data_IF_072323118267
#
_entry.id   IF_072323118267
#
_cell.length_a   1.000
_cell.length_b   1.000
_cell.length_c   1.000
_cell.angle_alpha   90.00
_cell.angle_beta   90.00
_cell.angle_gamma   90.00
#
_symmetry.space_group_name_H-M   'P 1'
#
loop_
_entity.id
_entity.type
_entity.pdbx_description
1 polymer ?
#
# COMPACT_ATOMS: atom_id res chain seq x y z
N UNK A 1 22.83 -6.90 -14.12
CA UNK A 1 21.13 -6.91 -14.62
C UNK A 1 20.02 -7.26 -13.24
N UNK A 2 20.48 -8.06 -12.69
CA UNK A 2 19.49 -8.50 -11.94
C UNK A 2 19.27 -7.88 -10.99
N UNK A 3 20.06 -7.21 -10.40
CA UNK A 3 20.38 -5.79 -9.22
C UNK A 3 19.18 -4.87 -10.05
N UNK A 4 19.09 -4.69 -11.28
CA UNK A 4 18.62 -3.32 -12.03
C UNK A 4 16.87 -3.69 -11.81
N UNK A 5 16.80 -5.08 -12.41
CA UNK A 5 15.72 -5.56 -12.28
C UNK A 5 15.18 -5.40 -10.80
N UNK A 6 15.35 -6.22 -9.72
CA UNK A 6 14.93 -5.85 -8.53
C UNK A 6 15.07 -4.63 -7.58
N UNK A 7 15.90 -3.33 -8.43
CA UNK A 7 15.59 -2.32 -7.56
C UNK A 7 14.34 -1.62 -8.43
N UNK A 8 14.37 -1.92 -9.77
CA UNK A 8 13.01 -1.22 -10.38
C UNK A 8 11.73 -2.08 -9.94
N UNK A 9 11.36 -2.90 -9.53
CA UNK A 9 10.77 -4.07 -9.00
C UNK A 9 10.32 -3.15 -8.03
N UNK A 10 11.23 -2.74 -6.91
CA UNK A 10 10.80 -2.60 -5.37
C UNK A 10 10.66 -1.02 -5.31
N UNK A 11 11.41 -0.22 -6.20
CA UNK A 11 10.44 1.11 -6.64
C UNK A 11 9.37 1.39 -6.89
N UNK A 12 9.08 0.29 -7.75
CA UNK A 12 7.70 0.51 -8.30
C UNK A 12 6.78 -0.41 -7.90
N UNK A 13 6.84 -1.00 -6.89
CA UNK A 13 5.84 -2.32 -6.00
C UNK A 13 4.40 -1.37 -6.32
N UNK A 14 4.02 -0.48 -5.90
CA UNK A 14 2.81 0.10 -5.67
C UNK A 14 2.25 -0.03 -7.03
N UNK A 15 2.76 0.27 -8.24
CA UNK A 15 2.02 0.44 -9.56
C UNK A 15 2.37 -0.42 -9.83
N UNK A 16 2.94 -1.22 -9.44
CA UNK A 16 3.12 -2.77 -10.81
C UNK A 16 2.23 -3.65 -10.14
N UNK A 17 1.64 -3.71 -8.60
CA UNK A 17 0.69 -4.48 -8.00
C UNK A 17 -0.94 -3.91 -8.38
N UNK A 18 -0.59 -2.35 -8.74
CA UNK A 18 -1.81 -2.20 -9.11
C UNK A 18 -2.34 -2.03 -10.50
N UNK A 19 -1.27 -2.85 -11.83
CA UNK A 19 -1.50 -3.11 -12.85
C UNK A 19 -1.94 -4.73 -13.07
N UNK A 20 -1.23 -5.46 -11.66
CA UNK A 20 -1.57 -6.89 -11.14
C UNK A 20 -2.88 -6.68 -10.62
N UNK A 21 -3.36 -6.00 -9.93
CA UNK A 21 -4.87 -6.20 -9.27
C UNK A 21 -5.68 -5.58 -10.54
N UNK A 22 -5.48 -4.78 -11.49
CA UNK A 22 -6.39 -4.58 -12.22
C UNK A 22 -6.14 -5.67 -13.45
N UNK A 23 -5.63 -6.71 -13.82
CA UNK A 23 -5.52 -7.69 -14.97
C UNK A 23 -6.31 -8.64 -13.74
N UNK A 24 -6.33 -8.91 -12.69
CA UNK A 24 -6.81 -10.23 -12.09
C UNK A 24 -8.10 -9.89 -11.85
N UNK A 25 -8.70 -8.34 -11.16
CA UNK A 25 -9.60 -8.50 -11.15
C UNK A 25 -10.84 -8.11 -12.53
N UNK A 26 -9.98 -7.84 -13.77
CA UNK A 26 -10.53 -7.98 -15.19
C UNK A 26 -10.86 -9.50 -15.63
N UNK A 27 -10.15 -10.40 -15.09
CA UNK A 27 -9.40 -11.94 -16.03
C UNK A 27 -10.95 -12.69 -14.99
N UNK A 28 -10.37 -12.10 -13.62
CA UNK A 28 -11.57 -13.29 -12.78
C UNK A 28 -12.51 -12.48 -12.46
N UNK A 29 -14.14 -13.81 -13.17
CA UNK A 29 -14.90 -13.73 -12.99
C UNK A 29 -15.44 -13.84 -11.32
N UNK A 30 -15.64 -13.15 -10.57
CA UNK A 30 -16.54 -13.56 -9.24
C UNK A 30 -18.25 -13.13 -9.07
N UNK A 31 -18.99 -13.38 -7.81
CA UNK A 31 -20.18 -13.26 -7.95
C UNK A 31 -20.39 -11.56 -7.44
N UNK A 32 -21.12 -10.64 -7.81
CA UNK A 32 -21.14 -9.71 -7.47
C UNK A 32 -20.71 -8.27 -7.91
N UNK A 33 -20.71 -7.35 -8.02
CA UNK A 33 -20.94 -5.76 -9.01
C UNK A 33 -19.22 -5.91 -9.34
N UNK A 34 -18.99 -5.28 -10.24
CA UNK A 34 -17.38 -5.16 -11.05
C UNK A 34 -17.44 -4.19 -10.31
N UNK A 35 -17.42 -2.96 -9.69
CA UNK A 35 -16.82 -2.08 -8.94
C UNK A 35 -16.32 -2.96 -7.62
N UNK A 36 -17.13 -3.32 -7.16
CA UNK A 36 -16.63 -3.65 -5.80
C UNK A 36 -15.51 -5.02 -6.04
N UNK A 37 -15.25 -5.93 -7.06
CA UNK A 37 -14.46 -6.89 -7.24
C UNK A 37 -13.01 -5.99 -7.58
N UNK A 38 -13.13 -5.17 -8.69
CA UNK A 38 -11.72 -3.96 -8.37
C UNK A 38 -11.20 -3.42 -7.05
N UNK A 39 -12.25 -3.41 -6.94
CA UNK A 39 -12.21 -1.95 -5.25
C UNK A 39 -11.31 -3.37 -4.24
N UNK A 40 -11.94 -4.52 -4.31
CA UNK A 40 -11.10 -5.61 -3.66
C UNK A 40 -9.90 -5.99 -3.64
N UNK A 41 -9.55 -6.04 -5.38
CA UNK A 41 -8.56 -6.35 -5.78
C UNK A 41 -7.18 -5.07 -5.29
N UNK A 42 -7.82 -4.22 -5.59
CA UNK A 42 -7.00 -2.65 -5.19
C UNK A 42 -6.43 -2.94 -3.80
N UNK A 43 -7.56 -3.05 -3.33
CA UNK A 43 -7.40 -3.01 -1.52
C UNK A 43 -6.21 -4.10 -1.08
N UNK A 44 -6.68 -5.31 -1.55
CA UNK A 44 -5.43 -6.66 -1.35
C UNK A 44 -4.11 -6.18 -2.04
N UNK A 45 -3.54 -5.66 -2.78
CA UNK A 45 -2.46 -5.91 -3.72
C UNK A 45 -2.06 -4.56 -3.59
N UNK A 46 -2.03 -3.03 -4.39
CA UNK A 46 -1.63 -2.12 -3.72
C UNK A 46 -1.52 -1.77 -3.00
N UNK A 47 -2.97 -1.58 -2.29
CA UNK A 47 -2.52 -0.95 -0.36
C UNK A 47 -2.70 -1.86 0.14
N UNK A 48 -2.17 -2.89 0.70
CA UNK A 48 -2.65 -3.97 1.14
C UNK A 48 -0.73 -4.82 1.48
N UNK A 49 -0.40 -5.01 0.69
CA UNK A 49 1.13 -5.73 0.20
C UNK A 49 1.75 -4.50 0.32
N UNK A 50 1.82 -3.33 0.01
CA UNK A 50 2.57 -2.34 -0.26
C UNK A 50 3.10 -1.76 1.38
N UNK A 51 1.50 -2.01 1.73
CA UNK A 51 1.34 -1.15 2.80
C UNK A 51 1.95 -2.10 4.19
N UNK A 52 1.92 -3.25 3.65
CA UNK A 52 2.43 -3.94 5.22
C UNK A 52 4.37 -4.34 4.50
N UNK A 53 4.56 -4.42 3.53
CA UNK A 53 5.86 -4.38 2.94
C UNK A 53 6.50 -2.75 3.12
N UNK A 54 6.28 -1.69 2.93
CA UNK A 54 6.69 -0.43 3.33
C UNK A 54 6.85 -0.35 4.83
N UNK A 55 5.68 -0.69 5.81
CA UNK A 55 5.81 -0.83 7.58
C UNK A 55 6.62 -1.91 8.18
N UNK A 56 6.84 -2.60 6.78
CA UNK A 56 7.89 -3.85 7.67
C UNK A 56 9.38 -3.27 7.10
N UNK A 57 9.65 -2.30 6.07
CA UNK A 57 10.62 -1.93 5.90
C UNK A 57 11.15 -0.74 7.18
N UNK A 58 10.02 0.24 7.50
CA UNK A 58 10.00 1.30 8.67
C UNK A 58 10.59 0.93 10.15
N UNK A 59 9.84 -0.54 9.94
CA UNK A 59 10.14 -0.50 11.55
C UNK A 59 10.93 -1.89 11.91
N UNK A 60 11.59 -2.41 10.62
CA UNK A 60 12.62 -3.51 10.81
C UNK A 60 13.92 -3.09 10.28
N UNK A 61 13.96 -2.14 9.56
CA UNK A 61 15.08 -1.51 8.81
C UNK A 61 15.04 -0.28 8.35
N UNK A 62 14.95 0.33 9.69
CA UNK A 62 14.55 2.06 9.60
C UNK A 62 15.67 3.11 8.95
N UNK A 63 17.10 1.99 8.99
CA UNK A 63 18.03 3.10 8.09
C UNK A 63 17.83 2.95 6.79
N UNK A 64 17.61 1.67 6.56
CA UNK A 64 17.40 1.10 4.76
C UNK A 64 16.38 2.00 4.11
N UNK A 65 15.14 2.23 4.72
CA UNK A 65 14.16 3.07 4.46
C UNK A 65 14.46 4.34 4.70
N UNK A 66 14.92 4.52 5.56
CA UNK A 66 15.24 6.34 5.72
C UNK A 66 15.76 7.02 4.59
N UNK A 67 17.23 6.14 4.52
CA UNK A 67 17.85 6.29 3.06
C UNK A 67 17.19 6.52 1.80
N UNK A 68 16.43 6.03 1.76
CA UNK A 68 15.12 5.21 0.27
C UNK A 68 14.60 6.55 -0.02
N UNK A 69 13.92 7.08 0.94
CA UNK A 69 13.21 7.88 0.86
C UNK A 69 13.71 9.48 1.35
N UNK A 70 15.07 9.57 1.88
CA UNK A 70 15.77 11.07 1.96
C UNK A 70 15.40 11.65 3.51
N UNK A 71 14.76 10.39 4.78
CA UNK A 71 13.84 10.68 5.77
C UNK A 71 15.25 10.67 7.13
N UNK A 72 15.79 11.29 7.89
CA UNK A 72 16.75 11.33 9.03
C UNK A 72 15.63 9.98 9.35
N UNK A 73 16.78 9.10 10.77
CA UNK A 73 15.89 8.55 11.29
C UNK A 73 14.94 8.87 12.78
N UNK A 74 14.25 8.73 12.83
CA UNK A 74 13.45 9.20 14.00
C UNK A 74 12.38 8.33 14.62
N UNK A 75 11.97 8.70 15.97
CA UNK A 75 10.99 8.07 16.52
C UNK A 75 9.70 8.10 15.33
N UNK A 76 9.00 9.02 14.84
CA UNK A 76 7.88 9.27 13.85
C UNK A 76 7.86 8.05 12.84
N UNK A 77 9.12 7.56 12.30
CA UNK A 77 9.56 6.35 11.60
C UNK A 77 8.79 5.43 12.39
N UNK A 78 8.62 5.01 13.08
CA UNK A 78 8.10 3.93 13.76
C UNK A 78 6.70 3.98 14.00
N UNK A 79 6.35 5.26 14.21
CA UNK A 79 4.87 5.41 14.26
C UNK A 79 4.10 5.57 12.20
N UNK A 80 5.16 5.90 11.69
CA UNK A 80 4.54 5.84 10.19
C UNK A 80 4.58 4.59 9.96
N UNK A 81 5.66 3.64 10.36
CA UNK A 81 5.68 2.22 9.59
C UNK A 81 4.35 1.34 10.66
N UNK A 82 4.58 1.75 12.04
CA UNK A 82 3.03 0.69 12.42
C UNK A 82 1.81 1.37 11.49
N UNK A 83 1.75 2.44 11.28
CA UNK A 83 0.45 3.20 10.52
C UNK A 83 0.26 2.25 8.82
N UNK A 84 1.13 2.34 8.88
CA UNK A 84 1.39 1.82 7.11
C UNK A 84 0.89 -0.04 7.59
N UNK A 85 1.68 -0.91 8.34
CA UNK A 85 0.97 -1.92 8.79
C UNK A 85 -0.70 -2.16 8.84
N UNK A 86 -0.81 -1.26 9.88
CA UNK A 86 -2.33 -0.74 10.23
C UNK A 86 -2.90 -1.17 8.79
N UNK A 87 -2.78 0.00 8.48
CA UNK A 87 -3.45 0.24 6.85
C UNK A 87 -3.56 -1.02 5.95
N UNK A 88 -2.36 -1.56 6.11
CA UNK A 88 -2.33 -2.85 5.00
C UNK A 88 -2.75 -3.91 5.16
N UNK A 89 -2.45 -4.09 6.67
CA UNK A 89 -3.45 -5.43 6.98
C UNK A 89 -4.84 -5.35 7.20
N UNK A 90 -5.63 -4.29 7.44
CA UNK A 90 -6.74 -3.82 7.57
C UNK A 90 -7.11 -4.21 5.80
N UNK A 91 -6.53 -3.56 4.83
CA UNK A 91 -6.78 -3.52 3.83
C UNK A 91 -6.94 -5.15 2.93
N UNK A 92 -5.85 -5.60 3.54
CA UNK A 92 -5.91 -7.09 3.00
C UNK A 92 -7.32 -7.89 3.92
N UNK A 93 -7.27 -7.96 4.51
CA UNK A 93 -8.48 -7.87 5.17
C UNK A 93 -9.75 -7.72 4.57
N UNK A 94 -10.08 -6.61 4.31
CA UNK A 94 -11.43 -6.66 3.47
C UNK A 94 -11.33 -7.09 2.44
N UNK A 95 -10.21 -7.53 2.02
CA UNK A 95 -10.56 -8.40 0.23
C UNK A 95 -11.77 -9.45 0.59
N UNK A 96 -12.29 -10.01 1.75
CA UNK A 96 -12.87 -11.10 2.42
C UNK A 96 -14.01 -10.35 3.02
N UNK A 97 -14.49 -9.30 3.11
CA UNK A 97 -15.34 -8.39 3.95
C UNK A 97 -16.17 -8.11 3.20
N UNK A 98 -17.51 -7.01 3.70
CA UNK A 98 -18.49 -6.95 3.04
C UNK A 98 -18.09 -5.65 2.65
N UNK A 99 -19.12 -5.14 1.88
CA UNK A 99 -18.71 -3.40 0.94
C UNK A 99 -18.30 -2.35 2.29
N UNK A 100 -19.24 -2.49 3.56
CA UNK A 100 -19.24 -1.74 4.74
C UNK A 100 -17.37 -1.66 5.13
N UNK A 101 -16.72 -3.02 5.42
CA UNK A 101 -15.64 -2.65 5.85
C UNK A 101 -14.62 -2.46 4.44
N UNK A 102 -15.03 -2.65 3.77
CA UNK A 102 -14.24 -2.14 2.17
C UNK A 102 -13.85 -0.78 2.70
N UNK A 103 -15.70 0.61 2.41
CA UNK A 103 -15.76 1.43 2.70
C UNK A 103 -14.72 2.10 3.50
N UNK A 104 -15.07 1.65 5.20
CA UNK A 104 -13.92 1.68 6.22
C UNK A 104 -12.42 1.94 5.76
N UNK A 105 -11.80 0.56 5.15
CA UNK A 105 -10.45 0.77 4.80
C UNK A 105 -10.18 1.81 3.69
N UNK A 106 -11.02 1.69 2.78
CA UNK A 106 -10.83 3.00 1.75
C UNK A 106 -10.52 4.24 2.23
N UNK A 107 -11.59 4.61 3.28
CA UNK A 107 -11.64 6.02 3.71
C UNK A 107 -10.07 6.03 4.43
N UNK A 108 -9.75 5.17 5.12
CA UNK A 108 -8.57 5.48 6.23
C UNK A 108 -7.29 4.90 5.24
N UNK A 109 -7.34 4.47 4.39
CA UNK A 109 -6.32 4.28 3.12
C UNK A 109 -5.78 5.23 2.78
N UNK A 110 -7.00 6.41 1.89
CA UNK A 110 -6.86 7.39 1.44
C UNK A 110 -6.31 8.67 1.83
N UNK A 111 -7.14 8.88 3.11
CA UNK A 111 -6.98 9.88 3.70
C UNK A 111 -5.03 9.80 4.42
N UNK A 112 -4.95 8.69 4.59
CA UNK A 112 -2.86 8.72 4.61
C UNK A 112 -2.12 8.70 3.79
N UNK A 113 -2.99 8.31 2.32
CA UNK A 113 -1.83 8.18 1.36
C UNK A 113 -1.96 9.92 0.64
N UNK A 114 -3.19 10.41 0.90
CA UNK A 114 -3.10 11.89 0.80
C UNK A 114 -2.21 12.63 1.74
N UNK A 115 -2.06 12.10 2.68
CA UNK A 115 -1.13 13.05 3.82
C UNK A 115 0.51 12.69 3.35
N UNK A 116 0.47 11.58 2.47
CA UNK A 116 2.11 11.44 1.91
C UNK A 116 2.06 12.23 0.28
N UNK A 117 1.30 12.35 -0.10
CA UNK A 117 1.14 13.16 -1.54
C UNK A 117 1.56 14.47 -0.89
N UNK A 118 0.77 14.95 -0.06
CA UNK A 118 0.94 16.27 0.64
C UNK A 118 2.32 16.66 0.80
N UNK A 119 2.91 15.29 1.58
CA UNK A 119 4.13 15.57 1.62
C UNK A 119 5.21 15.49 0.94
N UNK A 120 5.15 15.04 -0.18
CA UNK A 120 6.43 14.86 -1.35
C UNK A 120 5.78 15.72 -1.98
N UNK A 121 5.12 16.48 -2.21
CA UNK A 121 4.59 18.23 -2.94
C UNK A 121 5.37 19.23 -1.51
N UNK A 122 5.35 19.23 -0.54
CA UNK A 122 5.87 19.86 0.19
C UNK A 122 4.84 21.03 0.76
N UNK A 123 3.07 20.43 0.74
CA UNK A 123 2.29 21.25 0.78
C UNK A 123 1.88 21.49 2.17
N UNK A 124 2.99 21.06 3.46
CA UNK A 124 2.88 20.82 4.62
C UNK A 124 3.00 21.76 5.57
#
# INVERSE_FOLDING_TARGET
>A
MAAHIIGFVLQNLPALLLVVALVVAAARHRHGPVAERFLSWILLLPIGITGLWAGAFHVFFPTTAAKLIGWDVSPFQLEVGMADLAIGATACIAFWRDLNFKAAAVSAASIFLLGDVMQLLGLH
#
